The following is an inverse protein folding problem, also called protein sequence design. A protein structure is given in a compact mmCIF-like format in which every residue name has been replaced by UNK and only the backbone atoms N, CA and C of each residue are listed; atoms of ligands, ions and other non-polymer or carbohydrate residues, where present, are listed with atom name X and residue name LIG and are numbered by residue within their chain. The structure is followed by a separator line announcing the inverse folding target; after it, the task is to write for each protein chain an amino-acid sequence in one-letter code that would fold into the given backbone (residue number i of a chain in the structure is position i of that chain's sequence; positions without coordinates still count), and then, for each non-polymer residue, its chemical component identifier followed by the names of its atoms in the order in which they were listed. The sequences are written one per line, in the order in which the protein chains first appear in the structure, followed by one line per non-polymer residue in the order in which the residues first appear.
data_IF_827749569640
#
_entry.id   IF_827749569640
#
_cell.length_a   1.000
_cell.length_b   1.000
_cell.length_c   1.000
_cell.angle_alpha   90.00
_cell.angle_beta   90.00
_cell.angle_gamma   90.00
#
_symmetry.space_group_name_H-M   'P 1'
#
loop_
_entity.id
_entity.type
_entity.pdbx_description
1 polymer ?
#
# COMPACT_ATOMS: atom_id res chain seq x y z
N UNK A 1 -31.04 59.07 -30.93
CA UNK A 1 -31.02 57.68 -30.08
C UNK A 1 -30.27 57.09 -30.48
N UNK A 2 -28.92 56.45 -29.74
CA UNK A 2 -27.89 55.59 -30.45
C UNK A 2 -28.62 54.23 -29.62
N UNK A 3 -28.79 52.71 -29.84
CA UNK A 3 -28.59 51.88 -29.07
C UNK A 3 -27.63 51.13 -29.69
N UNK A 4 -26.76 50.94 -28.35
CA UNK A 4 -25.74 50.22 -28.27
C UNK A 4 -25.92 48.58 -28.24
N UNK A 5 -25.93 47.64 -29.28
CA UNK A 5 -25.97 46.15 -29.27
C UNK A 5 -24.54 46.07 -28.43
N UNK A 6 -24.56 45.47 -27.20
CA UNK A 6 -23.84 44.34 -26.67
C UNK A 6 -23.87 42.99 -26.95
N UNK A 7 -22.98 42.80 -27.43
CA UNK A 7 -22.92 41.30 -28.22
C UNK A 7 -22.58 40.46 -27.04
N UNK A 8 -22.82 39.78 -26.31
CA UNK A 8 -22.18 38.83 -25.22
C UNK A 8 -21.65 37.52 -26.20
N UNK A 9 -20.48 36.98 -26.44
CA UNK A 9 -19.30 35.92 -26.86
C UNK A 9 -19.88 34.81 -25.45
N UNK A 10 -20.40 33.49 -26.26
CA UNK A 10 -20.20 32.70 -25.04
C UNK A 10 -18.50 31.86 -24.97
N UNK A 11 -18.46 32.16 -23.79
CA UNK A 11 -16.92 31.30 -23.28
C UNK A 11 -17.15 29.61 -23.17
N UNK A 12 -16.88 28.98 -24.63
CA UNK A 12 -17.16 27.38 -24.48
C UNK A 12 -15.89 27.16 -23.24
N UNK A 13 -16.15 26.48 -22.12
CA UNK A 13 -15.65 25.96 -21.58
C UNK A 13 -15.06 24.30 -21.56
N UNK A 14 -14.25 24.36 -22.54
CA UNK A 14 -13.34 22.92 -22.74
C UNK A 14 -13.17 22.27 -21.29
N UNK A 15 -13.68 21.11 -21.10
CA UNK A 15 -13.73 20.51 -20.07
C UNK A 15 -12.31 19.34 -20.24
N UNK A 16 -11.16 19.72 -20.39
CA UNK A 16 -10.63 18.35 -20.52
C UNK A 16 -10.69 17.34 -19.02
N UNK A 17 -11.44 16.70 -19.61
CA UNK A 17 -11.22 14.83 -18.61
C UNK A 17 -10.38 14.52 -18.99
N UNK A 18 -8.92 14.66 -17.89
CA UNK A 18 -8.33 13.85 -18.21
C UNK A 18 -8.58 12.38 -17.01
N UNK A 19 -8.74 11.36 -18.16
CA UNK A 19 -9.25 9.88 -17.39
C UNK A 19 -8.01 9.59 -16.59
N UNK A 20 -8.49 9.54 -15.65
CA UNK A 20 -6.89 8.71 -14.50
C UNK A 20 -7.22 7.48 -14.52
N UNK A 21 -5.78 6.76 -15.52
CA UNK A 21 -6.21 5.49 -15.86
C UNK A 21 -5.71 4.66 -14.24
N UNK A 22 -6.57 4.09 -14.40
CA UNK A 22 -6.88 3.24 -12.81
C UNK A 22 -5.49 2.68 -12.73
N UNK A 23 -4.03 2.94 -11.53
CA UNK A 23 -3.31 1.90 -11.37
C UNK A 23 -3.28 0.44 -11.76
N UNK A 24 -2.01 0.30 -11.93
CA UNK A 24 -2.60 -1.22 -12.08
C UNK A 24 -1.66 -1.91 -10.53
N UNK A 25 -2.87 -2.86 -10.17
CA UNK A 25 -2.27 -3.81 -8.66
C UNK A 25 -1.55 -3.76 -8.53
N UNK A 26 -0.25 -3.85 -7.21
CA UNK A 26 0.87 -3.28 -7.07
C UNK A 26 1.76 -3.18 -8.09
N UNK A 27 1.25 -1.40 -8.83
CA UNK A 27 2.41 -1.22 -9.70
C UNK A 27 3.23 0.19 -8.65
N UNK A 28 3.91 0.87 -9.15
CA UNK A 28 4.64 2.05 -8.48
C UNK A 28 3.56 3.41 -8.29
N UNK A 29 2.62 3.35 -8.82
CA UNK A 29 1.43 4.37 -8.63
C UNK A 29 0.63 3.58 -7.63
N UNK A 30 0.00 2.68 -7.50
CA UNK A 30 -0.75 1.78 -6.49
C UNK A 30 -0.22 2.20 -5.26
N UNK A 31 1.23 1.24 -5.20
CA UNK A 31 2.21 1.67 -3.95
C UNK A 31 1.88 3.06 -3.35
N UNK A 32 2.40 4.40 -4.36
CA UNK A 32 2.35 5.50 -3.46
C UNK A 32 0.76 5.94 -3.40
N UNK A 33 -0.21 5.41 -3.46
CA UNK A 33 -1.45 5.59 -3.43
C UNK A 33 -1.28 4.80 -1.92
N UNK A 34 -1.43 3.15 -1.59
CA UNK A 34 -1.10 2.59 -0.88
C UNK A 34 -0.49 3.62 0.47
N UNK A 35 0.78 4.19 0.85
CA UNK A 35 1.69 4.87 1.26
C UNK A 35 0.73 6.33 1.93
N UNK A 36 -0.18 6.97 0.80
CA UNK A 36 -0.72 7.82 1.29
C UNK A 36 -2.09 7.03 1.89
N UNK A 37 -2.62 6.14 1.80
CA UNK A 37 -3.98 5.46 2.31
C UNK A 37 -3.46 4.84 3.86
N UNK A 38 -1.85 4.34 3.99
CA UNK A 38 -1.57 4.04 5.39
C UNK A 38 -1.60 5.60 6.03
N UNK A 39 -0.99 6.72 5.26
CA UNK A 39 -1.05 7.56 6.36
C UNK A 39 -2.36 8.15 7.05
N UNK A 40 -3.42 8.20 6.53
CA UNK A 40 -4.38 8.18 6.96
C UNK A 40 -5.61 7.10 7.58
N UNK A 41 -4.56 6.11 7.78
CA UNK A 41 -4.91 5.41 8.30
C UNK A 41 -4.58 4.85 9.91
N UNK A 42 -5.50 4.24 10.60
CA UNK A 42 -5.00 4.23 12.47
C UNK A 42 -3.55 2.83 12.55
N UNK A 43 -2.96 2.57 11.20
CA UNK A 43 -1.87 1.97 11.23
C UNK A 43 -0.78 3.00 12.23
N UNK A 44 -1.17 4.27 11.13
CA UNK A 44 0.17 5.43 12.00
C UNK A 44 0.47 5.27 13.27
N UNK A 45 -0.95 5.01 13.95
CA UNK A 45 -0.77 5.33 15.66
C UNK A 45 -0.53 3.51 16.16
N UNK A 46 -0.97 2.45 15.53
CA UNK A 46 -0.75 1.18 16.25
C UNK A 46 0.25 0.28 16.04
N UNK A 47 0.87 0.85 14.91
CA UNK A 47 2.39 0.70 14.87
C UNK A 47 3.22 1.36 15.08
N UNK A 48 3.35 2.61 15.91
CA UNK A 48 4.36 3.63 16.25
C UNK A 48 4.75 3.09 16.68
N UNK A 49 5.73 4.22 17.50
CA UNK A 49 6.35 3.97 18.63
C UNK A 49 7.02 2.42 18.89
N UNK A 50 7.18 1.85 20.29
CA UNK A 50 8.09 0.54 20.75
C UNK A 50 7.30 -0.78 20.18
N UNK A 51 6.08 -0.19 19.79
CA UNK A 51 4.86 -1.31 18.58
C UNK A 51 5.55 -1.98 17.75
N UNK A 52 5.93 -1.70 17.05
CA UNK A 52 6.75 -2.11 15.35
C UNK A 52 7.69 -1.31 14.55
N UNK A 53 7.21 0.36 14.46
CA UNK A 53 8.25 1.43 14.29
C UNK A 53 9.53 1.37 14.75
N UNK A 54 9.36 1.43 15.95
CA UNK A 54 11.04 1.47 16.30
C UNK A 54 12.13 0.65 16.37
N UNK A 55 11.46 -0.71 16.11
CA UNK A 55 12.60 -1.85 15.78
C UNK A 55 13.00 -1.99 14.41
N UNK A 56 13.34 -0.95 13.79
CA UNK A 56 14.13 -0.52 12.49
C UNK A 56 15.66 -0.82 12.37
N UNK A 57 16.20 -1.38 13.42
CA UNK A 57 18.11 -1.70 13.24
C UNK A 57 18.71 -0.54 13.48
N UNK A 58 17.91 0.36 14.02
CA UNK A 58 19.04 1.71 14.44
C UNK A 58 18.75 2.51 12.68
N UNK A 59 17.95 2.14 11.82
CA UNK A 59 18.24 3.07 10.38
C UNK A 59 17.21 3.91 10.20
N UNK A 60 16.44 4.16 11.51
CA UNK A 60 14.95 5.03 11.28
C UNK A 60 13.87 4.62 10.37
N UNK A 61 13.57 3.48 9.52
CA UNK A 61 12.30 2.79 9.20
C UNK A 61 12.59 1.34 8.89
N UNK A 62 11.59 0.94 8.30
CA UNK A 62 11.21 -0.42 7.97
C UNK A 62 10.66 -0.61 6.59
N UNK A 63 10.88 -1.65 5.71
CA UNK A 63 10.80 -1.98 4.45
C UNK A 63 9.68 -2.82 4.32
N UNK A 64 8.51 -2.81 3.42
CA UNK A 64 7.97 -3.67 2.86
C UNK A 64 7.99 -3.65 1.43
N UNK A 65 7.85 -5.05 0.79
CA UNK A 65 7.96 -5.49 -0.39
C UNK A 65 6.95 -6.22 -0.56
N UNK A 66 5.77 -5.78 -1.45
CA UNK A 66 4.63 -6.72 -2.15
C UNK A 66 5.04 -7.16 -3.38
N UNK A 67 5.22 -8.42 -3.49
CA UNK A 67 4.10 -8.58 -5.18
C UNK A 67 3.01 -9.63 -5.15
N UNK A 68 2.19 -9.75 -6.74
CA UNK A 68 1.56 -10.72 -6.99
C UNK A 68 2.40 -12.28 -7.75
N UNK A 69 2.18 -13.44 -7.32
CA UNK A 69 2.81 -14.33 -7.14
C UNK A 69 2.79 -14.49 -9.57
N UNK A 70 1.70 -14.58 -9.63
CA UNK A 70 1.27 -14.63 -11.41
C UNK A 70 2.45 -13.58 -12.17
N UNK A 71 2.79 -12.29 -11.30
CA UNK A 71 3.57 -11.35 -12.01
C UNK A 71 5.17 -11.91 -11.79
N UNK A 72 5.39 -12.42 -10.94
CA UNK A 72 6.50 -13.09 -10.31
C UNK A 72 7.32 -12.07 -9.37
N UNK A 73 8.72 -12.17 -8.85
CA UNK A 73 9.19 -11.52 -7.73
C UNK A 73 9.75 -9.74 -8.39
N UNK A 74 9.92 -9.95 -9.70
CA UNK A 74 10.42 -8.49 -10.52
C UNK A 74 9.38 -7.60 -10.99
N UNK A 75 8.63 -7.79 -10.51
CA UNK A 75 6.87 -6.90 -10.18
C UNK A 75 6.75 -6.56 -8.61
N UNK A 76 7.93 -6.35 -8.20
CA UNK A 76 7.94 -6.07 -6.68
C UNK A 76 7.85 -4.82 -6.12
N UNK A 77 6.74 -4.35 -5.39
CA UNK A 77 6.58 -2.41 -5.45
C UNK A 77 7.21 -2.85 -3.63
N UNK A 78 7.61 -1.23 -3.38
CA UNK A 78 8.05 -1.02 -1.85
C UNK A 78 7.66 0.32 -1.32
N UNK A 79 7.10 -0.10 0.19
CA UNK A 79 6.89 0.83 1.22
C UNK A 79 8.00 0.93 2.08
N UNK A 80 8.30 1.91 2.00
CA UNK A 80 9.16 2.33 3.60
C UNK A 80 8.33 3.21 4.66
N UNK A 81 8.42 2.73 5.47
CA UNK A 81 7.75 3.38 7.26
C UNK A 81 8.75 3.79 8.19
N UNK A 82 8.56 4.95 8.34
CA UNK A 82 9.72 5.63 9.46
C UNK A 82 8.95 5.55 10.38
N UNK A 83 9.66 5.51 11.54
CA UNK A 83 9.41 5.98 12.73
C UNK A 83 9.38 7.38 13.15
N UNK A 84 7.87 8.40 12.75
CA UNK A 84 8.31 10.04 13.05
C UNK A 84 7.43 10.54 14.13
N UNK A 85 7.48 10.96 15.49
CA UNK A 85 7.30 11.57 16.45
C UNK A 85 6.22 10.44 16.78
N UNK A 86 7.00 9.08 17.38
CA UNK A 86 6.21 8.03 17.82
C UNK A 86 4.99 7.14 17.20
N UNK A 87 4.90 7.73 15.63
CA UNK A 87 3.97 7.05 14.20
C UNK A 87 4.57 6.17 13.77
N UNK A 88 4.62 5.09 12.90
CA UNK A 88 4.50 4.42 11.76
C UNK A 88 4.00 5.33 10.78
N UNK A 89 5.00 6.27 10.32
CA UNK A 89 4.43 7.33 8.78
C UNK A 89 5.08 6.78 7.16
N UNK A 90 4.29 6.13 6.28
CA UNK A 90 4.60 6.01 5.30
C UNK A 90 5.57 7.09 4.68
N UNK A 91 6.88 6.74 4.73
CA UNK A 91 8.01 8.13 4.21
C UNK A 91 7.76 7.94 1.97
N UNK A 92 7.69 6.57 1.96
CA UNK A 92 8.19 6.27 0.92
C UNK A 92 6.94 5.15 0.06
N UNK A 93 6.23 4.85 -1.15
CA UNK A 93 5.56 3.88 -1.84
C UNK A 93 5.93 4.07 -3.50
N UNK A 94 6.24 2.62 -3.77
CA UNK A 94 6.39 2.77 -5.31
C UNK A 94 7.66 1.83 -5.72
N UNK A 95 8.50 1.96 -6.70
CA UNK A 95 9.16 1.15 -7.04
C UNK A 95 10.52 0.32 -6.08
N UNK A 96 10.83 -0.55 -6.37
CA UNK A 96 12.01 -1.12 -5.34
C UNK A 96 13.48 0.10 -4.65
N UNK A 97 12.94 0.67 -3.98
CA UNK A 97 14.87 0.94 -4.08
C UNK A 97 15.34 0.26 -3.64
N UNK A 98 15.44 -0.59 -1.88
CA UNK A 98 16.07 -1.42 -1.47
C UNK A 98 16.22 -3.10 -2.26
N UNK A 99 17.06 -3.65 -2.92
CA UNK A 99 17.08 -4.56 -3.26
C UNK A 99 17.77 -6.18 -2.41
N UNK A 100 18.41 -5.58 -1.32
CA UNK A 100 18.27 -6.31 -0.31
C UNK A 100 17.51 -5.68 1.52
N UNK A 101 16.56 -6.58 1.73
CA UNK A 101 15.92 -6.43 2.87
C UNK A 101 17.24 -6.84 3.98
N UNK A 102 16.80 -6.24 5.23
CA UNK A 102 17.09 -7.26 6.65
C UNK A 102 16.00 -7.72 7.16
N UNK A 103 16.47 -9.06 7.17
CA UNK A 103 15.64 -10.11 7.81
C UNK A 103 14.57 -9.78 9.02
N UNK A 104 15.77 -9.09 10.00
CA UNK A 104 15.55 -8.74 11.38
C UNK A 104 14.01 -8.01 11.71
N UNK A 105 14.10 -7.11 10.08
CA UNK A 105 12.97 -6.04 10.48
C UNK A 105 12.21 -5.39 9.46
N UNK A 106 12.47 -5.94 8.19
CA UNK A 106 12.03 -6.18 7.00
C UNK A 106 11.47 -7.32 6.55
N UNK A 107 9.99 -6.66 5.98
CA UNK A 107 8.80 -7.56 5.47
C UNK A 107 9.24 -8.01 3.99
N UNK A 108 9.01 -9.38 3.30
CA UNK A 108 8.20 -9.42 1.65
C UNK A 108 7.15 -10.28 2.05
N UNK A 109 6.03 -10.02 1.21
CA UNK A 109 4.86 -10.59 1.08
C UNK A 109 4.22 -10.87 -0.29
N UNK A 110 3.74 -12.23 -0.29
CA UNK A 110 3.35 -12.09 -2.15
C UNK A 110 2.06 -13.50 -1.48
N UNK A 111 1.51 -13.17 -2.46
CA UNK A 111 0.28 -14.21 -2.79
C UNK A 111 -0.80 -13.82 -3.77
N UNK A 112 -1.16 -15.45 -3.99
CA UNK A 112 -2.18 -15.11 -5.21
C UNK A 112 -3.16 -13.66 -5.69
N UNK A 113 -3.39 -13.95 -6.51
CA UNK A 113 -4.08 -12.73 -6.83
C UNK A 113 -5.57 -12.87 -6.02
N UNK A 114 -6.30 -13.91 -5.90
CA UNK A 114 -7.42 -14.20 -5.58
C UNK A 114 -7.01 -14.13 -3.86
N UNK A 115 -6.21 -14.45 -3.39
CA UNK A 115 -5.78 -14.34 -1.90
C UNK A 115 -5.33 -12.55 -1.62
N UNK A 116 -4.59 -12.42 -2.14
CA UNK A 116 -4.75 -10.80 -1.97
C UNK A 116 -6.41 -10.25 -2.05
N UNK A 117 -7.42 -10.80 -2.86
CA UNK A 117 -8.44 -10.32 -2.74
C UNK A 117 -9.24 -10.54 -1.38
N UNK A 118 -8.91 -11.83 -1.03
CA UNK A 118 -9.40 -12.50 0.10
C UNK A 118 -9.05 -11.58 1.08
N UNK A 119 -8.30 -11.13 1.31
CA UNK A 119 -7.25 -10.43 2.90
C UNK A 119 -7.80 -8.97 2.27
N UNK A 120 -7.32 -8.47 1.18
CA UNK A 120 -8.28 -6.83 0.86
C UNK A 120 -9.72 -6.57 1.80
N UNK A 121 -10.36 -8.05 1.66
CA UNK A 121 -11.74 -7.62 1.59
C UNK A 121 -12.57 -8.02 3.11
N UNK A 122 -11.33 -8.37 3.87
CA UNK A 122 -11.20 -9.13 5.14
C UNK A 122 -11.84 -10.39 5.61
N UNK A 123 -12.14 -10.89 4.07
CA UNK A 123 -12.80 -12.21 4.83
C UNK A 123 -12.59 -12.83 5.89
N UNK A 124 -13.55 -13.65 6.02
CA UNK A 124 -13.36 -14.84 6.84
C UNK A 124 -12.21 -16.02 6.02
N UNK A 125 -11.25 -16.28 7.45
CA UNK A 125 -10.09 -17.38 7.05
C UNK A 125 -9.30 -16.29 6.84
N UNK A 126 -8.99 -15.15 6.07
CA UNK A 126 -8.03 -14.50 5.36
C UNK A 126 -7.49 -13.29 5.46
N UNK A 127 -7.75 -13.42 7.27
CA UNK A 127 -6.95 -12.22 8.19
C UNK A 127 -5.39 -12.79 8.27
N UNK A 128 -4.61 -11.83 8.72
CA UNK A 128 -3.02 -12.01 9.04
C UNK A 128 -2.57 -13.60 9.18
N UNK A 129 -3.17 -14.13 10.60
CA UNK A 129 -3.13 -15.09 11.35
C UNK A 129 -3.77 -16.24 10.29
N UNK A 130 -4.31 -16.24 9.74
CA UNK A 130 -4.77 -16.99 9.13
C UNK A 130 -4.44 -17.43 7.63
N UNK A 131 -4.13 -16.00 7.04
CA UNK A 131 -3.46 -16.23 5.49
C UNK A 131 -2.09 -16.41 5.86
N UNK A 132 -1.25 -16.33 6.98
CA UNK A 132 -0.13 -17.18 7.16
C UNK A 132 -0.21 -18.19 7.83
N UNK A 133 -0.69 -19.12 8.26
CA UNK A 133 -1.06 -20.48 8.90
C UNK A 133 -1.16 -21.33 7.02
N UNK A 134 -2.44 -20.72 6.85
CA UNK A 134 -2.61 -21.64 5.40
C UNK A 134 -1.81 -21.27 4.65
N UNK A 135 -0.88 -20.73 4.37
CA UNK A 135 -0.04 -20.09 3.00
C UNK A 135 -0.87 -19.23 2.23
N UNK A 136 -1.88 -19.17 2.73
CA UNK A 136 -2.55 -17.90 1.20
C UNK A 136 -1.54 -16.56 1.47
N UNK A 137 -0.64 -16.06 2.71
CA UNK A 137 0.25 -15.60 2.47
C UNK A 137 1.60 -15.81 2.70
N UNK A 138 2.09 -15.76 2.04
CA UNK A 138 3.85 -16.26 1.84
C UNK A 138 4.67 -15.05 2.54
N UNK A 139 5.19 -15.29 3.92
CA UNK A 139 5.67 -14.12 4.55
C UNK A 139 7.02 -14.45 4.84
N UNK A 140 8.21 -13.32 4.68
CA UNK A 140 9.57 -13.11 5.12
C UNK A 140 9.69 -11.99 5.79
N UNK A 141 10.36 -12.18 6.70
CA UNK A 141 10.62 -11.61 7.69
C UNK A 141 10.63 -11.94 9.25
N UNK A 142 10.29 -11.19 10.24
CA UNK A 142 10.34 -11.30 11.91
C UNK A 142 9.40 -11.87 12.12
N UNK A 143 9.32 -12.99 11.90
CA UNK A 143 7.64 -13.73 12.41
C UNK A 143 6.81 -13.26 13.86
N UNK A 144 7.92 -12.95 14.84
CA UNK A 144 7.89 -13.12 16.51
C UNK A 144 6.90 -11.21 16.37
N UNK A 145 7.69 -10.65 15.83
CA UNK A 145 7.60 -9.23 15.68
C UNK A 145 5.97 -9.47 15.04
N UNK A 146 5.41 -9.47 13.89
CA UNK A 146 4.73 -9.42 13.01
C UNK A 146 3.33 -10.17 13.74
N UNK A 147 3.59 -11.26 14.88
CA UNK A 147 2.19 -11.93 15.66
C UNK A 147 2.40 -10.75 16.83
N UNK A 148 2.90 -10.19 17.17
CA UNK A 148 2.50 -9.06 17.90
C UNK A 148 1.99 -7.87 17.81
N UNK A 149 1.86 -7.85 16.28
CA UNK A 149 1.11 -6.95 16.05
C UNK A 149 -0.25 -7.16 15.17
N UNK A 150 -0.60 -8.37 15.10
CA UNK A 150 -1.98 -8.98 14.29
C UNK A 150 -2.66 -8.47 13.99
N UNK A 151 -3.84 -7.69 14.78
CA UNK A 151 -4.78 -6.45 14.61
C UNK A 151 -4.08 -5.30 13.60
N UNK A 152 -3.00 -5.06 13.90
CA UNK A 152 -2.65 -4.18 12.79
C UNK A 152 -1.86 -4.37 11.60
N UNK A 153 -1.90 -5.88 11.46
CA UNK A 153 -1.27 -6.25 10.45
C UNK A 153 -2.89 -6.53 9.66
N UNK A 154 -3.92 -7.39 10.43
CA UNK A 154 -5.10 -7.29 9.38
C UNK A 154 -5.38 -5.73 9.09
N UNK A 155 -5.41 -4.80 9.72
CA UNK A 155 -5.87 -3.57 9.46
C UNK A 155 -5.05 -2.99 7.97
N UNK A 156 -3.74 -3.71 8.06
CA UNK A 156 -2.79 -3.43 6.59
C UNK A 156 -3.27 -4.04 5.57
N UNK A 157 -3.37 -5.57 5.66
CA UNK A 157 -3.71 -6.71 4.61
C UNK A 157 -5.35 -5.78 3.70
N UNK A 158 -6.47 -5.41 4.70
CA UNK A 158 -7.53 -5.07 4.39
C UNK A 158 -7.29 -3.42 3.59
N UNK A 159 -6.29 -2.86 3.98
CA UNK A 159 -5.37 -1.53 3.40
C UNK A 159 -5.55 -1.68 1.89
N UNK A 160 -4.88 -3.14 1.70
CA UNK A 160 -4.35 -3.46 0.10
C UNK A 160 -5.56 -3.44 -0.64
N UNK A 161 -7.20 -3.66 0.02
CA UNK A 161 -8.62 -4.10 -0.88
C UNK A 161 -8.57 -2.84 -0.76
N UNK A 162 -8.64 -1.77 -0.17
CA UNK A 162 -9.13 -0.29 -0.26
C UNK A 162 -8.34 0.55 -0.96
N UNK A 163 -7.06 0.39 -1.93
CA UNK A 163 -6.65 1.41 -2.16
C UNK A 163 -7.23 0.44 -4.17
N UNK A 164 -7.75 1.62 -4.95
CA UNK A 164 -7.66 1.00 -6.65
C UNK A 164 -6.69 0.45 -7.28
N UNK A 165 -7.01 -0.98 -7.79
CA UNK A 165 -5.65 -0.98 -8.34
C UNK A 165 -6.21 -2.53 -9.27
N UNK A 166 -6.07 -2.36 -11.05
CA UNK A 166 -6.21 -2.97 -11.79
C UNK A 166 -5.28 -4.58 -11.47
N UNK A 167 -6.42 -5.57 -11.79
CA UNK A 167 -5.65 -7.20 -11.42
C UNK A 167 -5.31 -7.53 -12.69
N UNK A 168 -6.04 -6.79 -14.47
CA UNK A 168 -6.00 -7.87 -15.47
C UNK A 168 -4.56 -8.51 -15.71
N UNK A 169 -3.56 -6.95 -16.03
CA UNK A 169 -2.52 -7.22 -16.06
C UNK A 169 -1.28 -7.03 -15.12
N UNK A 170 0.37 -7.15 -15.33
CA UNK A 170 1.09 -7.34 -14.79
C UNK A 170 1.49 -5.94 -14.56
N UNK A 171 2.44 -5.32 -13.37
CA UNK A 171 3.29 -3.91 -13.53
C UNK A 171 4.25 -3.96 -14.49
#
# INVERSE_FOLDING_TARGET
MIRKLASTLPVLALTFSVGANAATFMDAQWASQMCSAWNKSDLTSKLGGDAWAANNAGRGYKVIQLYREKCGDKSKVELEISDKDGKAHCSYGGAVKHAKLNADVDYLMHATDEDWTCMGKGSFGCGAMGAMTTGKLKFKGPKMEAMGVMGPFDGFLVLTGKVAGDKASCP
#
